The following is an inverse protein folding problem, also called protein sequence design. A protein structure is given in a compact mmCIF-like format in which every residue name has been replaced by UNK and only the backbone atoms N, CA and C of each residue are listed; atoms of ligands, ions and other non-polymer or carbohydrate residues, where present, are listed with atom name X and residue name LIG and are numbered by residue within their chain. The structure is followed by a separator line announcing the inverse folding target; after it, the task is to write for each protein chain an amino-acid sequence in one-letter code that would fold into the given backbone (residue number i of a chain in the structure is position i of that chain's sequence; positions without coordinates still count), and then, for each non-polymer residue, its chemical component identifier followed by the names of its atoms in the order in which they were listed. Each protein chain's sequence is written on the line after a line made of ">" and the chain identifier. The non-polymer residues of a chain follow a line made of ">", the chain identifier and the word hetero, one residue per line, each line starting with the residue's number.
data_IF_307891969042
#
_entry.id   IF_307891969042
#
_cell.length_a   1.000
_cell.length_b   1.000
_cell.length_c   1.000
_cell.angle_alpha   90.00
_cell.angle_beta   90.00
_cell.angle_gamma   90.00
#
_symmetry.space_group_name_H-M   'P 1'
#
loop_
_entity.id
_entity.type
_entity.pdbx_description
1 polymer ?
#
# COMPACT_ATOMS: atom_id res chain seq x y z
N UNK A 1 -15.68 -12.51 2.28
CA UNK A 1 -15.48 -11.23 2.32
C UNK A 1 -15.54 -10.14 1.49
N UNK A 2 -16.19 -9.30 1.85
CA UNK A 2 -15.72 -8.10 1.19
C UNK A 2 -14.25 -7.09 1.21
N UNK A 3 -13.93 -6.80 0.35
CA UNK A 3 -12.59 -6.02 0.55
C UNK A 3 -12.65 -4.54 -0.17
N UNK A 4 -13.17 -4.04 0.64
CA UNK A 4 -13.08 -2.35 0.10
C UNK A 4 -12.70 -1.44 0.72
N UNK A 5 -12.09 -0.50 0.48
CA UNK A 5 -11.21 0.63 0.78
C UNK A 5 -11.66 1.06 1.93
N UNK A 6 -10.69 0.97 2.83
CA UNK A 6 -10.96 1.53 4.15
C UNK A 6 -10.88 0.42 5.39
N UNK A 7 -11.02 -0.98 4.66
CA UNK A 7 -11.33 -2.18 5.69
C UNK A 7 -10.07 -1.85 6.41
N UNK A 8 -10.04 -2.63 7.71
CA UNK A 8 -9.24 -2.79 8.91
C UNK A 8 -8.09 -3.93 8.46
N UNK A 9 -6.73 -3.60 8.24
CA UNK A 9 -6.01 -4.13 7.61
C UNK A 9 -5.72 -5.84 8.13
N UNK A 10 -6.37 -6.36 9.39
CA UNK A 10 -6.20 -7.64 9.94
C UNK A 10 -7.26 -8.31 9.72
N UNK A 11 -8.40 -8.09 9.14
CA UNK A 11 -9.34 -8.81 8.18
C UNK A 11 -9.41 -9.00 6.86
N UNK A 12 -8.37 -8.78 6.26
CA UNK A 12 -7.81 -8.98 4.93
C UNK A 12 -6.81 -10.19 5.39
N UNK A 13 -7.73 -11.83 5.31
CA UNK A 13 -7.39 -12.96 5.54
C UNK A 13 -6.57 -13.34 4.63
N UNK A 14 -4.81 -14.00 4.84
CA UNK A 14 -4.34 -14.18 4.08
C UNK A 14 -3.34 -13.84 2.80
N UNK A 15 -3.55 -12.12 3.88
CA UNK A 15 -2.58 -10.74 3.07
C UNK A 15 -1.18 -11.43 3.54
N UNK A 16 -0.56 -10.98 2.58
CA UNK A 16 1.23 -11.25 2.56
C UNK A 16 1.69 -10.04 2.77
N UNK A 17 1.81 -9.15 3.60
CA UNK A 17 2.26 -7.35 3.48
C UNK A 17 3.68 -8.08 3.76
N UNK A 18 4.14 -6.94 2.88
CA UNK A 18 5.36 -6.52 2.52
C UNK A 18 5.93 -5.12 2.61
N UNK A 19 7.19 -4.25 2.53
CA UNK A 19 7.83 -3.28 2.57
C UNK A 19 8.58 -3.28 1.21
N UNK A 20 8.84 -1.89 1.03
CA UNK A 20 10.18 -1.24 0.21
C UNK A 20 11.36 -2.09 0.66
N UNK A 21 12.23 -2.32 -0.35
CA UNK A 21 13.61 -2.65 0.35
C UNK A 21 14.57 -1.05 0.65
N UNK A 22 13.52 0.15 0.22
CA UNK A 22 14.15 1.09 0.50
C UNK A 22 13.84 1.85 1.92
N UNK A 23 12.94 1.19 2.61
CA UNK A 23 12.59 1.01 3.91
C UNK A 23 13.71 0.96 5.22
N UNK A 24 13.81 1.94 5.57
CA UNK A 24 14.44 1.21 7.26
C UNK A 24 14.19 0.44 8.40
N UNK A 25 14.88 -0.49 8.75
CA UNK A 25 14.17 -0.91 9.74
C UNK A 25 13.70 -0.41 10.77
N UNK A 26 13.56 0.43 11.08
CA UNK A 26 13.53 1.32 12.02
C UNK A 26 11.77 2.72 12.15
N UNK A 27 11.28 1.73 11.01
CA UNK A 27 10.07 2.20 11.10
C UNK A 27 9.18 3.30 9.52
N UNK A 28 8.11 3.89 9.78
CA UNK A 28 7.77 4.67 8.83
C UNK A 28 7.59 4.15 7.51
N UNK A 29 7.22 3.22 7.62
CA UNK A 29 7.10 2.63 6.10
C UNK A 29 5.77 2.28 5.55
N UNK A 30 5.47 2.28 4.25
CA UNK A 30 4.09 1.59 3.40
C UNK A 30 4.74 0.21 3.41
N UNK A 31 3.43 -0.48 4.01
CA UNK A 31 3.71 -2.12 3.74
C UNK A 31 2.35 -2.53 2.57
N UNK A 32 2.40 -3.56 1.18
CA UNK A 32 1.40 -3.83 0.55
C UNK A 32 1.15 -4.93 0.43
N UNK A 33 0.42 -5.47 -0.10
CA UNK A 33 -0.29 -6.90 -0.01
C UNK A 33 -1.00 -7.08 -1.41
N UNK A 34 -0.77 -8.27 -2.14
CA UNK A 34 -1.47 -8.57 -3.46
C UNK A 34 -2.70 -9.31 -2.74
N UNK A 35 -3.78 -8.66 -3.68
CA UNK A 35 -5.22 -9.36 -3.37
C UNK A 35 -5.61 -10.37 -4.48
N UNK A 36 -6.70 -11.44 -3.61
CA UNK A 36 -7.35 -12.32 -4.67
C UNK A 36 -7.61 -11.96 -5.65
N UNK A 37 -8.36 -10.65 -6.11
CA UNK A 37 -8.37 -10.46 -6.80
C UNK A 37 -7.84 -9.70 -7.61
N UNK A 38 -6.31 -9.66 -8.24
CA UNK A 38 -5.59 -8.27 -8.75
C UNK A 38 -5.63 -7.55 -7.87
N UNK A 39 -6.12 -7.05 -7.17
CA UNK A 39 -6.13 -5.62 -6.29
C UNK A 39 -4.68 -5.51 -5.22
N UNK A 40 -4.81 -4.05 -4.86
CA UNK A 40 -3.34 -4.24 -3.74
C UNK A 40 -4.04 -3.13 -2.59
N UNK A 41 -4.06 -3.83 -1.23
CA UNK A 41 -3.59 -3.62 -0.31
C UNK A 41 -2.92 -2.46 0.21
N UNK A 42 -2.52 -1.23 0.94
CA UNK A 42 -1.82 -0.61 1.09
C UNK A 42 -1.88 0.13 2.48
N UNK A 43 -1.23 -0.38 3.76
CA UNK A 43 -1.13 0.42 5.09
C UNK A 43 -0.37 0.92 5.40
N UNK A 44 -0.22 1.11 6.90
CA UNK A 44 0.66 2.14 7.43
C UNK A 44 1.50 0.83 8.34
N UNK A 45 2.56 0.91 7.93
CA UNK A 45 3.44 -0.15 9.17
C UNK A 45 3.15 0.10 10.82
N UNK A 46 3.44 1.58 10.81
CA UNK A 46 2.91 1.60 12.45
C UNK A 46 1.57 1.54 12.81
N UNK A 47 0.47 1.25 11.95
CA UNK A 47 -0.73 0.91 12.31
C UNK A 47 -1.13 -0.46 11.70
N UNK A 48 -0.25 -1.51 11.98
CA UNK A 48 -0.99 -2.65 10.96
C UNK A 48 -2.40 -3.42 11.00
N UNK A 49 -3.28 -2.75 12.14
CA UNK A 49 -4.41 -2.78 12.85
C UNK A 49 -5.38 -1.93 12.01
N UNK A 50 -4.69 -0.63 11.23
CA UNK A 50 -5.32 0.50 10.85
C UNK A 50 -5.99 0.03 9.62
N UNK A 51 -6.75 1.57 9.38
CA UNK A 51 -7.16 1.36 7.90
C UNK A 51 -6.40 1.08 6.65
N UNK A 52 -6.87 0.24 5.60
CA UNK A 52 -5.75 -0.51 4.46
C UNK A 52 -6.40 0.24 2.97
N UNK A 53 -6.14 1.14 2.72
CA UNK A 53 -6.15 1.71 1.15
C UNK A 53 -6.43 0.04 0.28
N UNK A 54 -7.30 0.22 -0.35
CA UNK A 54 -7.65 -0.49 -1.65
C UNK A 54 -7.51 -0.13 -2.54
N UNK A 55 -6.58 -0.82 -4.14
CA UNK A 55 -6.76 0.08 -5.40
C UNK A 55 -6.98 -1.75 -5.55
N UNK A 56 -7.83 -0.64 -7.19
CA UNK A 56 -7.78 -1.56 -8.35
C UNK A 56 -6.58 -2.04 -9.01
N UNK A 57 -6.63 -2.90 -10.17
CA UNK A 57 -5.20 -3.04 -10.73
C UNK A 57 -4.76 -2.41 -12.06
N UNK A 58 -5.76 -0.76 -12.60
CA UNK A 58 -5.51 0.21 -13.03
C UNK A 58 -5.31 1.12 -12.24
N UNK A 59 -5.55 1.52 -11.07
CA UNK A 59 -5.24 2.41 -9.97
C UNK A 59 -3.74 2.60 -9.46
N UNK A 60 -3.48 1.10 -9.03
CA UNK A 60 -1.98 0.42 -8.74
C UNK A 60 -1.36 0.78 -9.67
N UNK A 61 -1.13 0.14 -10.91
CA UNK A 61 -0.35 0.11 -12.24
C UNK A 61 -0.26 1.78 -12.41
N UNK A 62 -1.24 2.65 -12.28
CA UNK A 62 -0.97 4.34 -12.78
C UNK A 62 -0.41 4.97 -11.54
N UNK A 63 -0.74 4.52 -10.44
CA UNK A 63 0.18 5.37 -8.90
C UNK A 63 1.83 4.59 -9.41
N UNK A 64 2.02 3.52 -9.46
CA UNK A 64 3.29 2.79 -9.78
C UNK A 64 4.39 3.34 -10.99
N UNK A 65 3.12 4.30 -12.11
CA UNK A 65 4.00 5.01 -12.79
C UNK A 65 4.30 6.19 -12.59
N UNK A 66 3.81 6.91 -12.14
CA UNK A 66 3.76 8.28 -11.75
C UNK A 66 4.80 8.26 -10.53
N UNK A 67 4.98 7.54 -9.71
CA UNK A 67 5.78 7.30 -8.78
C UNK A 67 7.61 7.24 -9.39
N UNK A 68 7.39 6.44 -10.61
CA UNK A 68 8.51 5.93 -10.83
C UNK A 68 8.70 7.15 -12.04
N UNK A 69 7.92 7.72 -13.11
CA UNK A 69 7.94 9.37 -13.73
C UNK A 69 8.75 10.50 -12.84
N UNK A 70 8.07 9.89 -11.46
CA UNK A 70 8.58 10.84 -10.46
C UNK A 70 8.34 12.58 -10.41
N UNK A 71 6.57 12.07 -10.88
CA UNK A 71 5.35 12.96 -10.45
C UNK A 71 4.81 13.25 -9.28
N UNK A 72 5.94 12.68 -8.36
CA UNK A 72 5.44 13.38 -6.84
C UNK A 72 6.92 13.83 -6.09
N UNK A 73 7.83 13.93 -6.75
CA UNK A 73 9.20 14.20 -5.98
C UNK A 73 9.72 15.50 -6.00
N UNK A 74 8.44 16.60 -6.43
CA UNK A 74 8.31 17.92 -6.08
C UNK A 74 8.20 17.98 -4.39
N UNK A 75 7.47 16.91 -3.81
CA UNK A 75 7.01 16.90 -2.28
C UNK A 75 8.41 16.30 -1.46
N UNK A 76 9.36 16.02 -1.85
CA UNK A 76 10.40 15.80 -1.52
C UNK A 76 11.06 17.31 -1.24
N UNK A 77 11.06 18.28 -2.23
CA UNK A 77 12.06 19.57 -1.68
C UNK A 77 11.10 20.66 -1.23
N UNK A 78 10.39 20.04 0.17
CA UNK A 78 9.22 21.04 0.48
C UNK A 78 9.82 20.83 2.00
#
# INVERSE_FOLDING_TARGET
>A
MQIENGIEATRIEGAVWRKSRRSNPNGNCVEVAALPDRGVAVRNSRFPSGPALVYTPAEIAAFVQGAKDGDFDDLLES
#
